data_IF_734391749760
#
_entry.id   IF_734391749760
#
_cell.length_a   1.000
_cell.length_b   1.000
_cell.length_c   1.000
_cell.angle_alpha   90.00
_cell.angle_beta   90.00
_cell.angle_gamma   90.00
#
_symmetry.space_group_name_H-M   'P 1'
#
loop_
_entity.id
_entity.type
_entity.pdbx_description
1 polymer ?
#
# COMPACT_ATOMS: atom_id res chain seq x y z
N UNK A 1 0.59 -4.80 -12.54
CA UNK A 1 -0.89 -4.78 -11.20
C UNK A 1 -0.41 -3.74 -10.42
N UNK A 2 -1.69 -3.27 -9.51
CA UNK A 2 -1.40 -2.37 -8.26
C UNK A 2 0.09 -2.65 -7.77
N UNK A 3 0.34 -3.61 -7.60
CA UNK A 3 1.38 -3.92 -6.74
C UNK A 3 2.87 -3.55 -7.26
N UNK A 4 3.05 -3.69 -8.92
CA UNK A 4 3.95 -3.49 -9.60
C UNK A 4 4.33 -2.32 -10.00
N UNK A 5 2.92 -1.39 -9.71
CA UNK A 5 3.20 0.00 -9.94
C UNK A 5 3.30 0.90 -8.64
N UNK A 6 3.17 0.33 -7.60
CA UNK A 6 3.50 0.22 -6.30
C UNK A 6 5.21 0.46 -6.04
N UNK A 7 5.78 -0.82 -6.35
CA UNK A 7 6.95 -1.36 -6.85
C UNK A 7 7.44 0.27 -7.44
N UNK A 8 7.40 0.08 -8.39
CA UNK A 8 7.69 1.18 -9.75
C UNK A 8 8.04 2.54 -9.23
N UNK A 9 6.92 3.10 -7.69
CA UNK A 9 7.38 4.81 -7.67
C UNK A 9 7.90 4.56 -6.18
N UNK A 10 7.67 3.28 -5.29
CA UNK A 10 8.45 3.36 -4.66
C UNK A 10 10.51 3.01 -4.59
N UNK A 11 10.54 2.58 -6.22
CA UNK A 11 12.30 2.34 -6.61
C UNK A 11 12.80 4.14 -7.31
N UNK A 12 11.81 4.73 -7.93
CA UNK A 12 11.67 5.50 -8.88
C UNK A 12 12.01 7.18 -7.97
N UNK A 13 11.34 7.48 -7.06
CA UNK A 13 10.82 8.54 -6.12
C UNK A 13 11.81 8.08 -4.76
N UNK A 14 12.19 9.62 -3.80
CA UNK A 14 12.78 9.59 -2.57
C UNK A 14 11.78 9.24 -1.52
N UNK A 15 12.46 8.45 -0.61
CA UNK A 15 11.28 8.62 0.63
C UNK A 15 11.06 9.51 1.67
N UNK A 16 11.45 11.06 1.06
CA UNK A 16 10.65 11.81 1.64
C UNK A 16 9.70 12.47 0.33
N UNK A 17 10.36 12.70 -0.77
CA UNK A 17 8.82 12.36 -1.90
C UNK A 17 7.83 12.03 -1.61
N UNK A 18 7.77 10.39 -1.60
CA UNK A 18 6.69 9.82 -1.19
C UNK A 18 6.12 9.77 -0.12
N UNK A 19 6.94 10.58 0.86
CA UNK A 19 6.16 10.72 2.57
C UNK A 19 5.60 12.50 2.45
N UNK A 20 5.71 13.10 1.98
CA UNK A 20 5.18 14.70 1.23
C UNK A 20 3.97 14.44 1.13
N UNK A 21 4.02 13.60 -0.55
CA UNK A 21 2.60 12.91 -1.17
C UNK A 21 1.81 12.20 -0.29
N UNK A 22 2.05 11.43 0.26
CA UNK A 22 1.57 10.44 0.63
C UNK A 22 1.17 10.63 2.32
N UNK A 23 1.29 11.69 3.44
CA UNK A 23 1.41 11.85 4.34
C UNK A 23 2.53 10.75 5.55
N UNK A 24 3.15 9.66 4.68
CA UNK A 24 3.40 8.25 5.63
C UNK A 24 4.52 9.02 6.35
N UNK A 25 5.25 8.54 7.13
CA UNK A 25 6.32 8.88 8.00
C UNK A 25 7.23 8.76 6.80
N UNK A 26 8.44 9.18 6.69
CA UNK A 26 9.85 8.71 6.33
C UNK A 26 10.45 7.25 6.73
N UNK A 27 10.78 7.01 7.37
CA UNK A 27 10.40 5.59 8.02
C UNK A 27 9.89 4.49 8.03
N UNK A 28 8.44 4.82 7.59
CA UNK A 28 7.46 3.78 7.11
C UNK A 28 7.70 3.40 5.67
N UNK A 29 8.13 4.90 4.75
CA UNK A 29 8.19 4.51 3.07
C UNK A 29 9.76 3.95 3.26
N UNK A 30 10.45 4.10 4.19
CA UNK A 30 11.66 3.37 4.02
C UNK A 30 11.66 2.03 4.30
N UNK A 31 11.00 1.73 4.99
CA UNK A 31 10.60 0.52 5.12
C UNK A 31 10.15 -0.71 4.10
N UNK A 32 9.17 0.22 4.03
CA UNK A 32 8.67 -0.34 2.18
C UNK A 32 9.36 -0.26 1.24
N UNK A 33 10.14 0.17 1.03
CA UNK A 33 11.05 0.12 -0.17
C UNK A 33 12.44 -0.87 0.27
N UNK A 34 12.42 -1.55 1.26
CA UNK A 34 13.26 -2.44 1.64
C UNK A 34 12.58 -4.04 1.56
N UNK A 35 11.31 -3.70 1.20
CA UNK A 35 10.68 -5.06 1.25
C UNK A 35 10.39 -5.50 2.74
N UNK A 36 10.36 -4.52 3.62
CA UNK A 36 9.86 -5.27 4.77
C UNK A 36 8.24 -5.16 4.99
N UNK A 37 7.46 -6.19 5.58
CA UNK A 37 6.22 -6.15 5.38
C UNK A 37 5.17 -4.77 5.03
N UNK A 38 4.54 -5.00 3.89
CA UNK A 38 3.37 -3.91 3.80
C UNK A 38 2.41 -3.93 4.53
N UNK A 39 2.67 -3.44 6.05
CA UNK A 39 1.56 -3.05 6.79
C UNK A 39 0.40 -2.00 6.36
N UNK A 40 -1.29 -3.13 6.38
CA UNK A 40 -2.09 -2.39 5.57
C UNK A 40 -2.75 -2.14 6.99
N UNK A 41 -2.09 -1.01 7.29
CA UNK A 41 -2.60 -0.01 8.49
C UNK A 41 -3.63 0.86 7.76
N UNK A 42 -5.02 1.51 9.23
CA UNK A 42 -5.68 3.19 8.63
C UNK A 42 -4.65 4.21 7.89
N UNK A 43 -3.46 4.46 8.32
CA UNK A 43 -2.71 5.88 7.31
C UNK A 43 -2.10 5.01 5.89
N UNK A 44 -1.93 3.96 6.02
CA UNK A 44 -1.41 3.19 4.48
C UNK A 44 -2.77 3.37 3.43
N UNK A 45 -4.16 2.89 3.75
CA UNK A 45 -5.15 3.02 3.48
C UNK A 45 -5.47 4.92 3.17
N UNK A 46 -5.32 5.36 3.87
CA UNK A 46 -5.52 6.88 3.83
C UNK A 46 -4.71 7.55 2.86
N UNK A 47 -3.32 6.93 2.75
CA UNK A 47 -2.32 7.55 1.76
C UNK A 47 -2.82 6.95 0.69
N UNK A 48 -3.32 5.92 -0.06
CA UNK A 48 -3.79 5.58 -1.31
C UNK A 48 -5.03 5.93 -1.48
N UNK A 49 -5.96 6.24 -0.81
CA UNK A 49 -7.28 7.18 -1.32
C UNK A 49 -6.85 8.76 -1.63
N UNK A 50 -5.43 9.21 -1.10
CA UNK A 50 -5.24 10.39 -1.16
C UNK A 50 -4.50 10.17 -2.39
N UNK A 51 -4.35 9.33 -3.09
CA UNK A 51 -3.49 9.36 -4.12
C UNK A 51 -4.44 8.74 -5.42
N UNK A 52 -5.35 8.91 -5.56
CA UNK A 52 -6.76 8.54 -6.12
C UNK A 52 -7.11 6.94 -5.94
N UNK A 53 -6.73 5.92 -5.19
CA UNK A 53 -6.60 4.57 -5.07
C UNK A 53 -7.49 4.21 -4.06
N UNK A 54 -8.62 3.17 -4.92
CA UNK A 54 -9.86 2.94 -3.67
C UNK A 54 -9.23 1.26 -3.66
N UNK A 55 -9.59 0.64 -2.33
CA UNK A 55 -9.27 -0.59 -2.15
C UNK A 55 -10.45 -1.09 -1.54
N UNK A 56 -10.65 -2.17 -2.23
CA UNK A 56 -12.49 -2.84 -2.25
C UNK A 56 -11.60 -4.10 -1.28
N UNK A 57 -12.63 -4.93 -0.27
CA UNK A 57 -12.36 -6.07 0.34
C UNK A 57 -13.94 -6.85 -0.37
N UNK A 58 -13.40 -7.72 -0.94
CA UNK A 58 -14.29 -8.43 -1.59
C UNK A 58 -14.26 -10.18 -0.61
N UNK A 59 -15.25 -10.47 0.13
CA UNK A 59 -14.87 -11.85 0.65
C UNK A 59 -15.49 -13.15 -0.20
N UNK A 60 -14.32 -13.72 -0.73
CA UNK A 60 -14.18 -15.23 -1.65
C UNK A 60 -15.30 -15.93 -0.75
N UNK A 61 -16.24 -16.07 -1.50
CA UNK A 61 -17.35 -17.33 -1.72
C UNK A 61 -16.50 -18.85 -1.98
N UNK A 62 -15.79 -19.18 -1.16
CA UNK A 62 -15.58 -20.52 -0.63
C UNK A 62 -15.32 -20.96 0.34
N UNK A 63 -16.93 -20.91 1.02
CA UNK A 63 -17.44 -21.58 1.97
C UNK A 63 -17.51 -22.71 1.22
N UNK A 64 -16.72 -23.92 1.31
CA UNK A 64 -17.16 -25.08 0.80
C UNK A 64 -18.38 -25.67 1.31
N UNK A 65 -19.26 -25.94 0.46
CA UNK A 65 -20.46 -26.98 0.97
C UNK A 65 -20.03 -28.23 1.68
N UNK A 66 -19.44 -28.25 3.43
CA UNK A 66 -19.11 -29.24 3.75
C UNK A 66 -21.07 -29.70 4.57
N UNK A 67 -21.30 -30.75 3.30
CA UNK A 67 -22.62 -31.27 3.66
C UNK A 67 -21.62 -32.51 4.58
#
# INVERSE_FOLDING_TARGET
>A
MIFDEIADIMNKESARSIAQKTGLSKSKVSRLQKGLPFYFDYNTVFALQRRGYEIKLEKMSHEKDTK
#
